data_IF_441445468869
#
_entry.id   IF_441445468869
#
_cell.length_a   1.000
_cell.length_b   1.000
_cell.length_c   1.000
_cell.angle_alpha   90.00
_cell.angle_beta   90.00
_cell.angle_gamma   90.00
#
_symmetry.space_group_name_H-M   'P 1'
#
loop_
_entity.id
_entity.type
_entity.pdbx_description
1 polymer ?
#
# COMPACT_ATOMS: atom_id res chain seq x y z
N UNK A 1 -22.19 19.48 -33.43
CA UNK A 1 -20.86 19.19 -33.13
C UNK A 1 -19.99 20.05 -32.86
N UNK A 2 -20.03 20.68 -31.33
CA UNK A 2 -19.81 22.42 -30.78
C UNK A 2 -18.51 21.56 -30.07
N UNK A 3 -17.55 22.64 -30.59
CA UNK A 3 -15.88 22.81 -30.11
C UNK A 3 -15.77 23.21 -28.28
N UNK A 4 -17.08 23.99 -28.01
CA UNK A 4 -17.58 24.13 -26.83
C UNK A 4 -17.72 22.73 -25.76
N UNK A 5 -18.16 21.61 -26.41
CA UNK A 5 -18.80 20.38 -26.07
C UNK A 5 -17.28 19.94 -25.33
N UNK A 6 -16.42 19.85 -26.44
CA UNK A 6 -14.93 19.09 -26.58
C UNK A 6 -14.44 19.75 -25.78
N UNK A 7 -14.19 21.02 -25.85
CA UNK A 7 -13.18 21.71 -24.65
C UNK A 7 -13.04 21.72 -23.74
N UNK A 8 -14.18 21.02 -22.99
CA UNK A 8 -13.59 20.72 -21.59
C UNK A 8 -13.59 19.57 -21.43
N UNK A 9 -13.60 18.50 -21.83
CA UNK A 9 -13.42 16.99 -22.10
C UNK A 9 -11.86 16.96 -22.03
N UNK A 10 -11.46 17.93 -23.18
CA UNK A 10 -9.65 18.02 -23.39
C UNK A 10 -8.95 18.84 -21.89
N UNK A 11 -9.67 19.29 -21.79
CA UNK A 11 -8.84 20.26 -20.29
C UNK A 11 -8.69 20.02 -19.43
N UNK A 12 -10.26 18.50 -18.84
CA UNK A 12 -10.05 17.94 -17.61
C UNK A 12 -8.65 17.07 -17.39
N UNK A 13 -7.95 16.88 -18.29
CA UNK A 13 -7.10 16.02 -18.10
C UNK A 13 -5.63 16.74 -18.01
N UNK A 14 -5.91 17.97 -18.16
CA UNK A 14 -4.21 19.13 -18.30
C UNK A 14 -4.38 19.62 -16.99
N UNK A 15 -5.05 19.75 -15.98
CA UNK A 15 -5.04 20.43 -15.07
C UNK A 15 -4.38 19.25 -13.71
N UNK A 16 -4.75 18.28 -13.53
CA UNK A 16 -4.04 17.06 -13.27
C UNK A 16 -2.25 17.45 -13.12
N UNK A 17 -2.00 17.54 -14.51
CA UNK A 17 -0.66 17.75 -15.15
C UNK A 17 -0.17 19.00 -14.92
N UNK A 18 -1.02 19.88 -14.89
CA UNK A 18 -0.32 21.45 -13.86
C UNK A 18 -0.33 21.03 -12.46
N UNK A 19 -1.43 20.70 -11.63
CA UNK A 19 -0.97 20.62 -10.27
C UNK A 19 -0.04 19.69 -10.17
N UNK A 20 0.44 18.65 -10.66
CA UNK A 20 1.39 17.66 -10.37
C UNK A 20 2.97 18.51 -10.90
N UNK A 21 2.77 19.23 -11.69
CA UNK A 21 3.78 20.09 -12.25
C UNK A 21 4.24 21.45 -10.99
N UNK A 22 3.05 22.06 -10.47
CA UNK A 22 3.20 22.60 -9.14
C UNK A 22 3.87 22.56 -8.15
N UNK A 23 3.03 21.12 -7.65
CA UNK A 23 3.97 19.96 -6.60
C UNK A 23 5.40 20.05 -6.37
N UNK A 24 5.73 19.23 -8.07
CA UNK A 24 7.16 19.24 -8.32
C UNK A 24 7.78 20.07 -8.43
N UNK A 25 7.42 21.90 -8.49
CA UNK A 25 8.19 22.47 -8.01
C UNK A 25 8.63 23.15 -6.90
N UNK A 26 7.13 23.22 -6.15
CA UNK A 26 7.18 23.40 -5.15
C UNK A 26 8.59 22.38 -3.98
N UNK A 27 8.48 20.71 -3.96
CA UNK A 27 8.41 19.72 -3.26
C UNK A 27 10.34 19.27 -4.16
N UNK A 28 10.11 20.10 -5.08
CA UNK A 28 11.08 19.48 -6.13
C UNK A 28 10.97 18.06 -6.60
N UNK A 29 11.68 17.82 -8.08
CA UNK A 29 11.67 16.59 -8.61
C UNK A 29 12.55 14.95 -8.15
N UNK A 30 13.20 15.85 -6.67
CA UNK A 30 14.13 14.21 -5.99
C UNK A 30 13.17 14.36 -5.08
N UNK A 31 12.62 15.01 -4.39
CA UNK A 31 11.47 15.17 -3.45
C UNK A 31 10.09 13.51 -2.92
N UNK A 32 9.77 13.51 -4.33
CA UNK A 32 8.59 13.13 -4.74
C UNK A 32 9.19 11.72 -4.29
N UNK A 33 10.53 11.35 -5.54
CA UNK A 33 10.95 9.67 -5.74
C UNK A 33 11.56 9.01 -3.95
N UNK A 34 12.04 9.92 -3.23
CA UNK A 34 12.78 10.01 -2.23
C UNK A 34 11.87 9.29 -1.15
N UNK A 35 10.87 10.14 -1.30
CA UNK A 35 9.74 9.79 0.08
C UNK A 35 8.39 8.52 -0.02
N UNK A 36 8.46 8.22 -1.95
CA UNK A 36 7.99 7.10 -2.17
C UNK A 36 8.84 5.91 -2.04
N UNK A 37 10.66 6.13 -2.29
CA UNK A 37 10.88 5.00 -1.65
C UNK A 37 10.80 4.64 -0.12
N UNK A 38 11.04 5.54 0.44
CA UNK A 38 10.68 5.75 2.15
C UNK A 38 9.43 5.04 2.25
N UNK A 39 8.60 5.55 2.16
CA UNK A 39 7.44 4.55 2.34
C UNK A 39 7.17 3.00 1.41
N UNK A 40 7.77 2.93 0.60
CA UNK A 40 7.08 1.71 -0.53
C UNK A 40 8.24 0.80 0.53
N UNK A 41 9.47 1.07 1.43
CA UNK A 41 10.29 0.09 1.87
C UNK A 41 9.23 -0.27 3.31
N UNK A 42 8.80 0.87 4.12
CA UNK A 42 7.90 1.00 5.34
C UNK A 42 6.64 -0.51 4.97
N UNK A 43 6.30 0.27 4.01
CA UNK A 43 4.98 -1.03 3.61
C UNK A 43 5.27 -2.28 3.46
N UNK A 44 6.43 -2.01 2.37
CA UNK A 44 6.98 -3.73 2.08
C UNK A 44 7.51 -4.58 3.73
N UNK A 45 8.40 -3.92 4.50
CA UNK A 45 8.74 -4.53 5.77
C UNK A 45 7.03 -4.68 6.63
N UNK A 46 6.75 -3.47 6.77
CA UNK A 46 4.97 -3.76 7.51
C UNK A 46 4.02 -5.17 6.96
N UNK A 47 4.25 -5.41 5.64
CA UNK A 47 3.74 -6.16 5.23
C UNK A 47 4.03 -7.74 5.32
N UNK A 48 5.49 -7.71 5.24
CA UNK A 48 6.34 -9.05 5.71
C UNK A 48 6.21 -9.62 7.11
N UNK A 49 6.73 -8.29 7.66
CA UNK A 49 5.90 -8.38 9.34
C UNK A 49 4.64 -9.41 9.88
N UNK A 50 3.79 -8.41 8.92
CA UNK A 50 2.27 -9.52 9.23
C UNK A 50 2.35 -10.56 9.30
N UNK A 51 3.24 -10.81 8.16
CA UNK A 51 2.72 -12.43 7.26
C UNK A 51 3.93 -13.69 8.15
N UNK A 52 4.93 -12.68 8.46
CA UNK A 52 5.53 -13.83 9.46
C UNK A 52 5.07 -14.17 10.83
N UNK A 53 4.44 -13.03 11.30
CA UNK A 53 3.07 -13.27 12.94
C UNK A 53 1.72 -13.93 12.02
N UNK A 54 1.60 -13.99 10.90
CA UNK A 54 0.17 -14.86 10.72
C UNK A 54 0.54 -16.25 10.46
N UNK A 55 1.98 -16.29 10.08
CA UNK A 55 2.34 -18.22 9.80
C UNK A 55 2.79 -18.62 11.24
N UNK A 56 3.44 -17.75 12.30
CA UNK A 56 3.89 -18.19 13.50
C UNK A 56 2.48 -18.73 14.12
N UNK A 57 1.25 -17.64 13.87
CA UNK A 57 0.24 -17.96 14.59
C UNK A 57 -0.37 -18.87 13.87
N UNK A 58 -0.20 -19.52 12.55
CA UNK A 58 -1.17 -20.79 12.20
C UNK A 58 0.28 -22.34 12.70
N UNK A 59 1.24 -21.82 13.00
CA UNK A 59 2.31 -22.58 13.63
C UNK A 59 1.75 -23.00 15.32
N UNK A 60 1.71 -22.33 15.92
CA UNK A 60 1.12 -22.23 17.01
C UNK A 60 -0.40 -23.01 17.43
N UNK A 61 -1.15 -22.94 16.44
CA UNK A 61 -2.59 -23.34 15.93
C UNK A 61 -2.92 -25.07 16.42
N UNK A 62 -1.64 -25.02 14.86
CA UNK A 62 -1.59 -26.27 14.69
C UNK A 62 -1.07 -27.20 15.45
N UNK A 63 0.31 -26.81 16.37
CA UNK A 63 0.93 -27.70 17.30
C UNK A 63 -0.07 -27.98 18.62
N UNK A 64 -1.27 -26.72 18.81
CA UNK A 64 -2.44 -27.08 19.68
C UNK A 64 -3.64 -27.76 19.36
N UNK A 65 -3.65 -28.10 18.28
CA UNK A 65 -5.12 -28.79 17.36
C UNK A 65 -4.09 -30.13 17.42
N UNK A 66 -2.74 -30.60 17.53
CA UNK A 66 -2.46 -32.10 17.37
C UNK A 66 -2.33 -32.83 18.57
N UNK A 67 -2.81 -32.71 19.14
CA UNK A 67 -3.30 -33.96 20.62
C UNK A 67 -4.78 -33.72 21.18
N UNK A 68 -5.39 -34.38 20.90
CA UNK A 68 -6.72 -34.16 21.50
C UNK A 68 -7.08 -35.88 21.85
N UNK A 69 -5.44 -36.08 22.87
CA UNK A 69 -5.88 -37.28 23.63
C UNK A 69 -5.18 -37.27 25.06
N UNK A 70 -4.86 -36.00 25.76
CA UNK A 70 -4.88 -35.96 27.31
C UNK A 70 -5.16 -35.25 28.15
N UNK A 71 -6.28 -35.43 28.44
CA UNK A 71 -6.92 -34.92 29.92
C UNK A 71 -8.36 -35.49 30.34
N UNK A 72 -8.17 -36.94 30.20
CA UNK A 72 -8.55 -37.35 31.51
C UNK A 72 -8.16 -38.46 32.59
N UNK A 73 -8.59 -37.69 33.51
CA UNK A 73 -7.10 -37.97 34.97
C UNK A 73 -6.66 -37.04 35.42
N UNK A 74 -7.36 -36.03 35.86
CA UNK A 74 -7.13 -36.02 37.28
C UNK A 74 -8.28 -35.30 38.14
#
# INVERSE_FOLDING_TARGET
MNILAILPLAIHGWEWIIIALVILLLFGGKKIPELMRGLGKGVKSFKQGMKEVEEDMKEIKKDIEADPEKKTQE
#
